data_IF_042871378702
#
_entry.id   IF_042871378702
#
_cell.length_a   1.000
_cell.length_b   1.000
_cell.length_c   1.000
_cell.angle_alpha   90.00
_cell.angle_beta   90.00
_cell.angle_gamma   90.00
#
_symmetry.space_group_name_H-M   'P 1'
#
loop_
_entity.id
_entity.type
_entity.pdbx_description
1 polymer ?
#
# COMPACT_ATOMS: atom_id res chain seq x y z
N UNK A 1 -7.55 10.08 -8.65
CA UNK A 1 -7.55 10.15 -9.68
C UNK A 1 -6.20 9.36 -10.66
N UNK A 2 -6.43 8.35 -11.26
CA UNK A 2 -4.87 8.05 -11.43
C UNK A 2 -5.26 8.46 -13.21
N UNK A 3 -3.46 8.81 -13.91
CA UNK A 3 -3.49 8.48 -15.13
C UNK A 3 -2.22 7.67 -15.96
N UNK A 4 -2.59 7.00 -16.94
CA UNK A 4 -1.73 5.93 -17.70
C UNK A 4 -1.38 6.93 -19.26
N UNK A 5 -0.28 7.07 -19.09
CA UNK A 5 0.63 7.52 -20.83
C UNK A 5 -0.06 6.85 -21.52
N UNK A 6 -0.80 7.14 -22.64
CA UNK A 6 -1.05 6.04 -24.05
C UNK A 6 -0.16 6.24 -24.93
N UNK A 7 0.91 7.39 -25.30
CA UNK A 7 1.90 7.45 -25.73
C UNK A 7 2.70 6.91 -25.47
N UNK A 8 3.49 6.60 -26.53
CA UNK A 8 5.12 6.01 -25.99
C UNK A 8 6.14 7.10 -25.93
N UNK A 9 5.55 8.48 -25.37
CA UNK A 9 6.66 9.31 -25.45
C UNK A 9 5.75 10.13 -24.02
N UNK A 10 6.79 11.37 -23.33
CA UNK A 10 6.46 11.94 -22.46
C UNK A 10 6.03 13.19 -22.92
N UNK A 11 6.66 13.69 -24.32
CA UNK A 11 6.50 14.58 -24.94
C UNK A 11 4.68 15.07 -25.61
N UNK A 12 4.52 13.59 -26.18
CA UNK A 12 3.27 13.58 -26.08
C UNK A 12 2.20 12.05 -25.60
N UNK A 13 1.76 12.27 -23.96
CA UNK A 13 1.92 11.01 -23.52
C UNK A 13 0.13 10.81 -23.45
N UNK A 14 -0.40 11.59 -24.38
CA UNK A 14 -2.13 10.56 -24.53
C UNK A 14 -2.48 10.44 -23.41
N UNK A 15 -2.86 11.29 -22.10
CA UNK A 15 -3.46 10.89 -21.06
C UNK A 15 -4.54 9.77 -20.69
N UNK A 16 -5.08 8.93 -20.97
CA UNK A 16 -6.08 8.44 -20.12
C UNK A 16 -6.07 8.19 -18.27
N UNK A 17 -7.40 8.67 -18.45
CA UNK A 17 -7.90 8.54 -17.33
C UNK A 17 -8.22 6.90 -17.00
N UNK A 18 -7.74 6.41 -15.94
CA UNK A 18 -8.04 4.97 -15.17
C UNK A 18 -8.58 5.24 -13.55
N UNK A 19 -9.25 6.23 -13.45
CA UNK A 19 -10.45 6.59 -11.98
C UNK A 19 -9.55 6.42 -10.95
N UNK A 20 -10.67 5.99 -10.21
CA UNK A 20 -9.65 6.10 -8.06
C UNK A 20 -9.69 4.36 -8.03
N UNK A 21 -7.66 4.50 -8.05
CA UNK A 21 -7.20 2.99 -7.63
C UNK A 21 -7.56 3.07 -6.43
N UNK A 22 -8.33 3.78 -5.48
CA UNK A 22 -8.14 3.16 -3.81
C UNK A 22 -10.36 3.04 -4.11
N UNK A 23 -10.67 3.30 -4.94
CA UNK A 23 -12.26 3.48 -4.75
C UNK A 23 -12.54 3.93 -3.70
N UNK A 24 -11.43 4.51 -2.63
CA UNK A 24 -12.55 5.15 -1.56
C UNK A 24 -12.27 6.39 -1.67
N UNK A 25 -13.14 6.61 -1.33
CA UNK A 25 -13.39 8.93 -1.60
C UNK A 25 -11.95 9.38 -0.66
N UNK A 26 -11.11 8.93 0.16
CA UNK A 26 -10.11 9.65 0.80
C UNK A 26 -8.62 8.81 0.54
N UNK A 27 -8.85 8.16 -0.13
CA UNK A 27 -7.55 7.43 -0.31
C UNK A 27 -7.01 6.46 0.87
N UNK A 28 -8.04 6.14 1.80
CA UNK A 28 -7.58 5.41 2.76
C UNK A 28 -7.15 6.62 3.97
N UNK A 29 -8.40 7.88 3.70
CA UNK A 29 -7.29 8.79 5.09
C UNK A 29 -5.80 9.17 4.79
N UNK A 30 -5.16 8.94 3.54
CA UNK A 30 -3.77 9.70 2.80
C UNK A 30 -3.78 10.58 1.32
N UNK A 31 -2.53 10.78 1.21
CA UNK A 31 -1.98 11.38 0.38
C UNK A 31 -1.04 10.92 -0.54
N UNK A 32 -0.78 10.63 -1.63
CA UNK A 32 0.15 10.23 -2.59
C UNK A 32 1.19 11.16 -1.83
N UNK A 33 2.37 10.53 -2.15
CA UNK A 33 3.79 11.01 -2.13
C UNK A 33 4.82 10.49 -2.93
N UNK A 34 4.41 8.92 -3.05
CA UNK A 34 5.90 8.59 -3.99
C UNK A 34 5.18 7.24 -4.53
N UNK A 35 5.71 6.92 -5.49
CA UNK A 35 5.82 5.35 -6.24
C UNK A 35 7.08 4.78 -6.23
N UNK A 36 7.47 4.23 -5.22
CA UNK A 36 8.93 3.10 -5.64
C UNK A 36 8.76 1.68 -6.24
N UNK A 37 9.40 1.29 -7.07
CA UNK A 37 10.01 -0.02 -7.94
C UNK A 37 10.28 -0.47 -6.87
N UNK A 38 9.82 -2.24 -6.65
CA UNK A 38 10.91 -2.67 -5.76
C UNK A 38 11.01 -4.45 -6.50
N UNK A 39 12.16 -4.91 -6.19
CA UNK A 39 12.27 -6.30 -7.06
C UNK A 39 12.49 -7.29 -5.57
N UNK A 40 11.57 -8.20 -5.25
CA UNK A 40 11.65 -9.08 -4.07
C UNK A 40 12.84 -10.03 -3.93
N UNK A 41 13.22 -11.02 -3.55
CA UNK A 41 14.20 -11.81 -3.68
C UNK A 41 13.94 -12.73 -4.53
N UNK A 42 12.49 -13.46 -4.78
CA UNK A 42 11.71 -14.16 -5.23
C UNK A 42 10.58 -13.85 -5.80
N UNK A 43 10.25 -13.92 -6.68
CA UNK A 43 8.80 -13.51 -7.54
C UNK A 43 9.13 -11.80 -8.64
N UNK A 44 8.01 -11.31 -9.15
CA UNK A 44 7.74 -10.54 -10.00
C UNK A 44 8.05 -8.81 -9.36
N UNK A 45 8.83 -7.88 -9.86
CA UNK A 45 9.08 -7.04 -9.84
C UNK A 45 7.64 -6.06 -9.23
N UNK A 46 7.39 -5.43 -8.76
CA UNK A 46 5.89 -4.65 -8.13
C UNK A 46 6.33 -2.74 -7.55
N UNK A 47 5.27 -2.10 -7.77
CA UNK A 47 5.78 -1.24 -7.69
C UNK A 47 4.68 -0.74 -5.74
N UNK A 48 5.52 0.20 -4.80
CA UNK A 48 4.83 0.27 -3.64
C UNK A 48 4.14 1.72 -3.60
N UNK A 49 2.96 2.19 -3.47
CA UNK A 49 2.19 3.42 -3.38
C UNK A 49 2.69 3.63 -1.90
N UNK A 50 2.92 4.86 -2.14
CA UNK A 50 3.42 5.27 -0.34
C UNK A 50 2.47 6.46 -0.56
N UNK A 51 1.93 6.94 0.67
CA UNK A 51 0.96 7.88 1.13
C UNK A 51 1.64 8.38 2.77
N UNK A 52 0.92 9.75 2.76
CA UNK A 52 0.88 10.35 4.21
C UNK A 52 -0.35 10.25 4.13
N UNK A 53 -0.29 9.85 6.00
CA UNK A 53 -1.52 9.68 6.66
C UNK A 53 -1.78 11.02 7.44
N UNK A 54 -1.50 12.79 7.07
CA UNK A 54 -1.16 13.75 7.85
C UNK A 54 -1.55 14.24 9.43
N UNK A 55 -3.13 13.78 9.55
CA UNK A 55 -3.79 14.35 10.79
C UNK A 55 -4.87 13.45 10.94
N UNK A 56 -4.95 11.86 10.50
CA UNK A 56 -5.35 10.69 11.25
C UNK A 56 -4.70 9.87 11.84
N UNK A 57 -3.85 9.91 11.74
CA UNK A 57 -2.82 8.51 12.85
C UNK A 57 -2.64 8.86 14.30
N UNK A 58 -3.20 10.00 15.04
CA UNK A 58 -3.73 10.23 16.29
C UNK A 58 -4.23 11.53 16.25
N UNK A 59 -4.13 11.90 17.80
CA UNK A 59 -5.05 13.37 18.60
C UNK A 59 -4.08 14.24 17.86
N UNK A 60 -2.43 14.05 18.15
CA UNK A 60 -2.22 15.41 17.47
C UNK A 60 -1.63 15.87 16.68
N UNK A 61 -2.26 15.77 15.59
CA UNK A 61 -1.78 15.96 14.27
C UNK A 61 -0.81 15.76 13.63
N UNK A 62 -0.04 16.24 13.41
CA UNK A 62 1.51 16.53 12.01
C UNK A 62 2.23 15.50 13.34
N UNK A 63 2.29 15.97 14.49
CA UNK A 63 3.04 14.55 15.07
C UNK A 63 2.44 13.56 15.51
N UNK A 64 1.71 12.96 15.21
CA UNK A 64 0.52 11.47 14.73
C UNK A 64 1.00 11.13 13.52
N UNK A 65 1.54 11.80 12.50
CA UNK A 65 0.93 11.65 10.93
C UNK A 65 1.99 10.18 10.77
N UNK A 66 0.97 9.64 9.66
CA UNK A 66 1.46 7.66 9.85
C UNK A 66 1.75 7.61 8.20
N UNK A 67 1.94 6.30 8.17
CA UNK A 67 2.33 5.94 6.18
C UNK A 67 1.19 4.98 6.07
N UNK A 68 0.62 5.20 4.97
CA UNK A 68 -0.14 4.22 4.40
C UNK A 68 0.41 3.89 3.03
N UNK A 69 1.22 2.79 3.35
CA UNK A 69 1.91 1.49 1.98
C UNK A 69 1.40 0.47 1.64
N UNK A 70 1.10 0.34 0.27
CA UNK A 70 0.45 -0.84 -0.28
C UNK A 70 0.43 -0.90 -1.64
N UNK A 71 1.39 -2.22 -2.18
CA UNK A 71 1.49 -2.70 -3.42
C UNK A 71 0.32 -2.51 -4.16
N UNK A 72 0.83 -1.57 -5.39
CA UNK A 72 0.21 -1.48 -6.91
C UNK A 72 -0.05 -2.56 -7.41
N UNK A 73 -1.65 -3.02 -7.54
CA UNK A 73 -1.65 -4.06 -8.54
C UNK A 73 -2.14 -3.37 -9.77
N UNK A 74 -1.47 -4.13 -11.01
CA UNK A 74 -1.40 -4.10 -12.42
C UNK A 74 -2.30 -4.93 -12.72
N UNK A 75 -3.83 -4.75 -13.54
CA UNK A 75 -4.19 -5.44 -14.36
C UNK A 75 -4.49 -5.17 -15.19
N UNK A 76 -4.79 -5.77 -16.25
CA UNK A 76 -4.64 -5.45 -18.10
C UNK A 76 -5.12 -4.21 -18.43
N UNK A 77 -5.92 -3.89 -17.86
CA UNK A 77 -7.15 -2.54 -18.07
C UNK A 77 -7.00 -1.68 -16.85
N UNK A 78 -6.40 -2.13 -15.94
CA UNK A 78 -7.25 -1.49 -14.30
C UNK A 78 -5.92 -1.51 -13.25
N UNK A 79 -5.95 -0.61 -12.72
CA UNK A 79 -5.12 -0.44 -11.62
C UNK A 79 -5.57 -0.24 -10.16
N UNK A 80 -5.22 -1.03 -8.99
CA UNK A 80 -6.24 -1.00 -7.96
C UNK A 80 -5.07 -0.97 -6.80
N UNK A 81 -5.51 -0.69 -5.72
CA UNK A 81 -4.96 -0.44 -4.97
C UNK A 81 -5.81 -0.76 -3.22
N UNK A 82 -5.45 -2.19 -3.18
CA UNK A 82 -6.21 -2.35 -2.05
C UNK A 82 -6.01 -2.49 -0.55
N UNK A 83 -6.86 -1.73 0.52
CA UNK A 83 -6.69 -1.28 1.48
C UNK A 83 -6.02 -2.26 2.09
N UNK A 84 -4.69 -3.25 3.02
CA UNK A 84 -4.65 -3.62 4.21
C UNK A 84 -3.89 -3.12 5.17
N UNK A 85 -3.79 -3.76 5.95
CA UNK A 85 -3.10 -3.53 7.64
C UNK A 85 -1.84 -4.17 8.41
N UNK A 86 -1.70 -4.74 7.09
CA UNK A 86 -0.33 -5.57 7.00
C UNK A 86 0.06 -6.31 5.37
N UNK A 87 1.11 -6.55 5.09
CA UNK A 87 1.44 -7.12 4.03
C UNK A 87 2.83 -7.70 3.96
N UNK A 88 2.87 -8.65 3.14
CA UNK A 88 4.30 -9.21 3.28
C UNK A 88 5.13 -8.41 1.80
N UNK A 89 6.74 -7.91 1.94
CA UNK A 89 7.53 -7.11 1.12
C UNK A 89 7.38 -8.59 -0.02
N UNK A 90 7.92 -9.63 0.55
CA UNK A 90 7.94 -10.79 -0.57
C UNK A 90 6.84 -11.28 -1.75
N UNK A 91 5.65 -11.57 -0.56
CA UNK A 91 4.47 -11.59 -1.02
C UNK A 91 3.66 -10.93 -0.92
N UNK A 92 3.31 -10.44 -2.11
CA UNK A 92 2.66 -8.54 -1.38
C UNK A 92 1.25 -8.49 -1.72
N UNK A 93 0.29 -9.68 -2.53
CA UNK A 93 -0.65 -10.17 -3.15
C UNK A 93 -1.09 -11.55 -2.73
N UNK A 94 -0.23 -11.56 -1.63
CA UNK A 94 -1.03 -12.73 -0.81
C UNK A 94 -1.84 -12.54 0.37
N UNK A 95 -3.03 -13.33 0.99
CA UNK A 95 -3.75 -13.22 1.91
C UNK A 95 -2.46 -13.28 2.75
N UNK A 96 -2.46 -12.31 4.17
CA UNK A 96 -1.82 -12.56 5.19
C UNK A 96 -2.03 -14.00 5.87
N UNK A 97 -1.28 -14.95 6.32
CA UNK A 97 -1.92 -16.04 7.19
C UNK A 97 -2.07 -15.80 8.42
N UNK A 98 -3.46 -16.07 8.97
CA UNK A 98 -4.09 -15.69 10.22
C UNK A 98 -3.16 -16.41 11.44
N UNK A 99 -1.57 -17.25 10.72
CA UNK A 99 -0.74 -17.35 12.40
C UNK A 99 0.28 -16.29 12.45
N UNK A 100 0.55 -15.40 11.60
CA UNK A 100 1.42 -14.30 11.28
C UNK A 100 0.93 -13.17 12.33
N UNK A 101 -0.65 -13.23 12.64
CA UNK A 101 -1.00 -12.41 13.77
C UNK A 101 -0.35 -12.45 15.01
N UNK A 102 0.18 -13.38 15.49
CA UNK A 102 0.74 -13.82 17.03
C UNK A 102 2.09 -13.86 17.25
N UNK A 103 2.59 -14.13 16.48
CA UNK A 103 3.98 -13.23 16.63
C UNK A 103 4.25 -12.16 16.53
N UNK A 104 4.15 -11.22 16.20
CA UNK A 104 4.35 -9.57 16.51
C UNK A 104 3.73 -9.16 18.19
N UNK A 105 3.40 -9.81 19.04
CA UNK A 105 2.38 -9.62 20.11
C UNK A 105 3.56 -10.02 20.87
N UNK A 106 4.44 -11.16 20.85
CA UNK A 106 5.43 -11.71 21.86
C UNK A 106 6.78 -11.19 21.56
N UNK A 107 6.93 -10.36 20.90
CA UNK A 107 8.05 -9.34 20.99
C UNK A 107 8.53 -8.23 21.67
N UNK A 108 7.30 -7.99 22.30
CA UNK A 108 7.49 -6.77 23.70
C UNK A 108 7.47 -7.33 25.10
N UNK A 109 8.06 -7.61 25.74
CA UNK A 109 8.40 -8.41 26.49
C UNK A 109 8.48 -9.58 27.35
N UNK A 110 9.29 -10.88 26.10
CA UNK A 110 8.63 -11.92 26.16
C UNK A 110 8.18 -12.57 27.22
N UNK A 111 6.79 -12.28 27.06
CA UNK A 111 5.55 -13.72 27.57
C UNK A 111 4.48 -13.05 26.61
N UNK A 112 4.44 -14.64 25.82
CA UNK A 112 3.29 -14.88 24.86
C UNK A 112 1.92 -15.64 26.19
N UNK A 113 1.45 -14.62 26.39
CA UNK A 113 0.06 -15.62 26.99
C UNK A 113 -1.12 -16.66 25.78
N UNK A 114 -0.64 -17.70 26.48
CA UNK A 114 -1.92 -18.80 25.29
C UNK A 114 -2.78 -19.05 26.55
N UNK A 115 -4.47 -17.90 25.94
CA UNK A 115 -5.23 -18.35 26.79
C UNK A 115 -6.16 -18.47 25.76
N UNK A 116 -7.19 -19.62 25.53
CA UNK A 116 -8.31 -19.57 24.77
C UNK A 116 -9.22 -18.83 24.58
#
# INVERSE_FOLDING_TARGET
MLFRAAGDTLDDPRWVDMGNPTRDATSFNSQPTFVVPFTPAHGEPYFVYMADNWVHGGPEGLVDAAYVWLPLHFGKDTVTLSRQTEWDLDNPFEAIPETRTDTARCIINGRCSNEV
#
